data_IF_175612646019
#
_entry.id   IF_175612646019
#
_cell.length_a   1.000
_cell.length_b   1.000
_cell.length_c   1.000
_cell.angle_alpha   90.00
_cell.angle_beta   90.00
_cell.angle_gamma   90.00
#
_symmetry.space_group_name_H-M   'P 1'
#
loop_
_entity.id
_entity.type
_entity.pdbx_description
1 polymer ?
#
# COMPACT_ATOMS: atom_id res chain seq x y z
N UNK A 1 6.11 -1.95 50.32
CA UNK A 1 5.91 -3.25 48.57
C UNK A 1 5.04 -2.28 47.77
N UNK A 2 3.69 -1.98 48.27
CA UNK A 2 2.66 -2.03 47.80
C UNK A 2 2.44 -0.69 46.59
N UNK A 3 3.17 0.31 47.23
CA UNK A 3 3.10 1.67 46.51
C UNK A 3 4.06 1.52 45.41
N UNK A 4 5.36 0.83 45.45
CA UNK A 4 6.57 0.65 44.51
C UNK A 4 5.70 -0.04 43.29
N UNK A 5 4.76 -1.10 43.40
CA UNK A 5 4.37 -2.04 42.39
C UNK A 5 3.07 -0.90 41.54
N UNK A 6 2.15 -0.48 42.87
CA UNK A 6 1.38 0.45 41.75
C UNK A 6 2.09 2.05 40.95
N UNK A 7 3.00 2.36 41.38
CA UNK A 7 4.23 3.30 40.40
C UNK A 7 4.63 2.66 39.08
N UNK A 8 5.38 1.39 39.60
CA UNK A 8 5.57 0.55 37.98
C UNK A 8 4.66 0.46 36.87
N UNK A 9 3.32 0.13 37.50
CA UNK A 9 2.19 -0.35 36.97
C UNK A 9 1.31 1.02 36.13
N UNK A 10 1.62 2.05 36.64
CA UNK A 10 1.41 3.30 36.18
C UNK A 10 2.48 3.97 35.26
N UNK A 11 3.85 3.81 35.66
CA UNK A 11 4.89 4.04 34.79
C UNK A 11 4.86 3.04 33.05
N UNK A 12 4.27 1.91 33.34
CA UNK A 12 3.69 0.83 32.33
C UNK A 12 3.06 1.33 30.87
N UNK A 13 1.78 1.68 32.17
CA UNK A 13 0.57 2.53 31.50
C UNK A 13 1.06 3.87 30.60
N UNK A 14 1.48 4.26 31.13
CA UNK A 14 2.12 5.81 30.10
C UNK A 14 2.96 5.44 28.94
N UNK A 15 3.79 4.24 29.57
CA UNK A 15 4.32 4.33 27.79
C UNK A 15 3.26 3.25 26.84
N UNK A 16 2.74 2.32 27.54
CA UNK A 16 1.48 1.97 26.65
C UNK A 16 1.06 2.74 25.97
N UNK A 17 0.17 4.29 26.24
CA UNK A 17 -0.37 5.30 25.90
C UNK A 17 0.13 6.01 24.68
N UNK A 18 1.59 6.30 25.19
CA UNK A 18 2.43 7.03 24.18
C UNK A 18 2.77 5.92 22.80
N UNK A 19 2.95 4.87 23.29
CA UNK A 19 2.91 4.16 21.81
C UNK A 19 1.80 3.95 20.89
N UNK A 20 0.65 3.90 21.79
CA UNK A 20 -0.14 3.91 21.14
C UNK A 20 -1.18 5.30 20.42
N UNK A 21 -0.51 6.11 20.34
CA UNK A 21 -0.86 7.69 19.75
C UNK A 21 -0.39 8.07 18.82
N UNK A 22 0.41 6.91 17.63
CA UNK A 22 1.23 7.00 16.86
C UNK A 22 0.52 6.95 15.63
N UNK A 23 -0.63 6.10 15.96
CA UNK A 23 -1.27 5.27 14.76
C UNK A 23 -2.98 5.37 14.12
N UNK A 24 -3.40 7.33 14.46
CA UNK A 24 -4.82 7.54 13.73
C UNK A 24 -4.36 7.31 12.60
N UNK A 25 -5.91 6.85 12.11
CA UNK A 25 -6.60 6.61 10.90
C UNK A 25 -7.60 7.53 10.68
N UNK A 26 -7.22 8.93 10.21
CA UNK A 26 -8.58 9.48 9.82
C UNK A 26 -8.58 9.78 8.24
N UNK A 27 -10.01 9.97 7.87
CA UNK A 27 -10.11 10.28 6.23
C UNK A 27 -8.94 11.48 5.90
N UNK A 28 -8.38 11.67 5.02
CA UNK A 28 -7.47 12.35 5.13
C UNK A 28 -8.25 13.98 4.45
N UNK A 29 -8.31 15.13 4.90
CA UNK A 29 -8.25 16.87 4.53
C UNK A 29 -7.62 17.11 3.47
N UNK A 30 -7.91 17.99 2.86
CA UNK A 30 -7.11 18.99 2.32
C UNK A 30 -6.32 20.03 3.34
N UNK A 31 -4.78 20.58 3.16
CA UNK A 31 -4.93 21.08 3.87
C UNK A 31 -5.54 22.81 3.94
N UNK A 32 -5.19 23.08 4.84
CA UNK A 32 -5.53 24.70 4.83
C UNK A 32 -5.65 25.76 3.88
N UNK A 33 -6.73 26.23 3.04
CA UNK A 33 -6.78 27.02 1.79
C UNK A 33 -7.00 26.10 0.54
N UNK A 34 -6.66 25.04 0.46
CA UNK A 34 -6.97 23.65 -0.32
C UNK A 34 -7.84 23.06 -0.47
N UNK A 35 -8.58 23.08 -2.19
CA UNK A 35 -9.74 22.41 -2.01
C UNK A 35 -9.49 21.07 -2.99
N UNK A 36 -10.84 19.99 -3.05
CA UNK A 36 -10.38 18.85 -3.27
C UNK A 36 -10.43 19.14 -5.28
N UNK A 37 -9.76 18.16 -6.08
CA UNK A 37 -9.90 18.73 -7.41
C UNK A 37 -11.31 18.64 -7.53
N UNK A 38 -11.29 19.14 -9.08
CA UNK A 38 -12.96 19.50 -9.67
C UNK A 38 -13.40 18.25 -10.26
N UNK A 39 -14.86 18.26 -10.12
CA UNK A 39 -15.19 16.98 -10.64
C UNK A 39 -14.96 16.50 -12.10
N UNK A 40 -14.35 15.61 -12.29
CA UNK A 40 -13.34 14.81 -13.74
C UNK A 40 -15.00 15.04 -14.75
N UNK A 41 -14.65 15.23 -15.98
CA UNK A 41 -15.49 15.48 -16.78
C UNK A 41 -16.41 13.60 -17.10
N UNK A 42 -17.53 14.02 -17.10
CA UNK A 42 -18.66 12.77 -17.18
C UNK A 42 -18.99 11.96 -15.75
N UNK A 43 -18.39 12.41 -14.79
CA UNK A 43 -18.60 12.32 -13.79
C UNK A 43 -19.38 12.83 -12.66
N UNK A 44 -20.58 12.49 -11.95
CA UNK A 44 -21.69 12.99 -10.88
C UNK A 44 -21.12 13.85 -10.28
N UNK A 45 -19.86 13.18 -9.27
CA UNK A 45 -19.44 13.92 -8.43
C UNK A 45 -17.71 14.24 -8.40
N UNK A 46 -17.37 14.65 -7.27
CA UNK A 46 -15.94 14.76 -7.51
C UNK A 46 -15.43 13.44 -6.38
N UNK A 47 -14.59 12.62 -6.79
CA UNK A 47 -13.95 11.64 -5.98
C UNK A 47 -13.29 12.08 -4.65
N UNK A 48 -13.36 10.89 -3.60
CA UNK A 48 -13.53 11.42 -2.28
C UNK A 48 -11.80 11.35 -1.92
N UNK A 49 -11.25 11.54 -1.30
CA UNK A 49 -9.74 11.59 -0.80
C UNK A 49 -9.44 10.02 -0.38
N UNK A 50 -10.12 9.09 -0.19
CA UNK A 50 -10.10 7.46 -0.28
C UNK A 50 -9.81 7.09 -1.85
N UNK A 51 -10.65 7.55 -2.46
CA UNK A 51 -10.78 7.12 -3.95
C UNK A 51 -9.81 7.76 -4.75
N UNK A 52 -9.15 8.64 -4.48
CA UNK A 52 -8.28 9.56 -5.59
C UNK A 52 -7.00 8.63 -4.55
N UNK A 53 -6.38 8.35 -3.63
CA UNK A 53 -5.46 7.63 -2.92
C UNK A 53 -5.42 6.05 -2.85
N UNK A 54 -6.46 5.51 -3.49
CA UNK A 54 -6.44 4.24 -3.99
C UNK A 54 -5.97 4.04 -5.50
N UNK A 55 -5.08 3.14 -5.60
CA UNK A 55 -4.36 3.08 -6.71
C UNK A 55 -5.41 2.00 -8.01
N UNK A 56 -5.73 2.43 -9.07
CA UNK A 56 -6.61 1.53 -10.08
C UNK A 56 -5.99 0.30 -10.42
N UNK A 57 -6.65 -0.61 -10.79
CA UNK A 57 -5.36 -1.87 -11.28
C UNK A 57 -5.12 -1.65 -12.67
N UNK A 58 -4.76 -0.83 -13.02
CA UNK A 58 -4.30 -0.34 -13.94
C UNK A 58 -2.80 0.35 -13.86
N UNK A 59 -2.86 1.02 -12.86
CA UNK A 59 -1.52 1.72 -11.72
C UNK A 59 -0.62 0.62 -11.19
N UNK A 60 -1.89 -0.21 -10.39
CA UNK A 60 -0.95 -1.10 -9.52
C UNK A 60 -1.71 -2.01 -9.73
N UNK A 61 -1.24 -3.22 -10.86
CA UNK A 61 -1.79 -4.55 -10.93
C UNK A 61 -1.39 -5.78 -9.80
N UNK A 62 -2.40 -6.20 -9.00
CA UNK A 62 -2.43 -7.88 -8.54
C UNK A 62 -1.23 -8.18 -9.22
N UNK A 63 -0.21 -9.02 -8.27
CA UNK A 63 0.78 -9.48 -8.49
C UNK A 63 0.13 -10.88 -8.44
N UNK A 64 0.12 -11.72 -9.04
CA UNK A 64 -0.07 -13.54 -8.31
C UNK A 64 1.36 -13.95 -7.54
N UNK A 65 0.97 -14.23 -6.27
CA UNK A 65 1.97 -14.01 -5.23
C UNK A 65 2.16 -15.92 -5.65
N UNK A 66 2.06 -16.22 -6.58
CA UNK A 66 1.93 -17.84 -6.65
C UNK A 66 3.47 -18.59 -6.39
N UNK A 67 3.47 -18.98 -5.05
CA UNK A 67 5.12 -19.52 -4.62
C UNK A 67 5.40 -20.64 -5.15
N UNK A 68 6.28 -20.31 -6.14
CA UNK A 68 7.02 -21.31 -6.84
C UNK A 68 7.73 -21.94 -5.45
N UNK A 69 7.27 -22.90 -4.76
CA UNK A 69 8.54 -23.32 -3.65
C UNK A 69 9.41 -24.19 -4.15
N UNK A 70 9.48 -24.40 -5.70
CA UNK A 70 10.48 -25.06 -6.67
C UNK A 70 10.45 -24.81 -7.53
N UNK A 71 11.93 -24.41 -8.38
CA UNK A 71 12.17 -24.19 -10.20
C UNK A 71 11.32 -25.51 -10.69
N UNK A 72 10.59 -24.97 -11.76
CA UNK A 72 10.59 -25.87 -13.02
C UNK A 72 10.74 -25.63 -14.60
N UNK A 73 11.18 -26.52 -14.85
CA UNK A 73 11.81 -26.30 -16.51
C UNK A 73 10.91 -25.66 -17.35
N UNK A 74 11.42 -24.64 -18.15
CA UNK A 74 10.56 -23.70 -18.94
C UNK A 74 10.49 -24.91 -20.15
N UNK A 75 9.18 -24.70 -20.29
CA UNK A 75 8.86 -25.34 -21.74
C UNK A 75 9.42 -24.94 -22.91
N UNK A 76 9.99 -25.63 -23.73
CA UNK A 76 10.06 -25.04 -25.35
C UNK A 76 10.28 -23.79 -25.83
N UNK A 77 10.86 -23.07 -25.75
CA UNK A 77 10.50 -21.80 -26.55
C UNK A 77 10.02 -21.98 -27.69
N UNK A 78 8.44 -22.00 -28.42
CA UNK A 78 8.01 -21.66 -29.75
C UNK A 78 8.43 -20.71 -30.55
N UNK A 79 8.85 -19.71 -29.90
CA UNK A 79 9.48 -18.23 -30.76
C UNK A 79 11.36 -18.30 -30.58
N UNK A 80 11.99 -19.17 -30.21
CA UNK A 80 13.62 -19.44 -30.29
C UNK A 80 14.01 -19.65 -31.47
N UNK A 81 13.83 -19.05 -32.26
CA UNK A 81 14.08 -18.57 -33.79
C UNK A 81 16.08 -18.91 -33.85
N UNK A 82 16.63 -19.67 -34.51
CA UNK A 82 17.78 -19.49 -34.68
C UNK A 82 18.30 -18.31 -34.96
N UNK A 83 19.64 -17.67 -34.94
CA UNK A 83 19.94 -16.97 -35.37
C UNK A 83 19.65 -16.50 -37.13
N UNK A 84 19.73 -15.10 -37.42
CA UNK A 84 19.72 -14.95 -38.87
C UNK A 84 21.04 -15.86 -39.64
N UNK A 85 21.25 -16.52 -40.47
CA UNK A 85 22.29 -16.74 -41.33
C UNK A 85 22.70 -15.93 -41.61
N UNK A 86 22.73 -14.43 -41.58
CA UNK A 86 23.38 -13.14 -42.90
C UNK A 86 23.26 -12.13 -41.70
N UNK A 87 23.66 -11.50 -40.47
CA UNK A 87 23.43 -10.43 -39.96
C UNK A 87 23.83 -9.15 -40.49
N UNK A 88 22.84 -8.66 -41.77
CA UNK A 88 23.50 -7.24 -41.93
C UNK A 88 22.71 -6.34 -41.71
#
# INVERSE_FOLDING_TARGET
>A
MMTARIAKACALAALALTLASCGGRQPLKPLEGQRLPAVPVGAAAAPTAAELTTPPIQARPERNVELLTQSRVRGDDEFDLPPESDPR
#
